data_IF_993193286758
#
_entry.id   IF_993193286758
#
_cell.length_a   1.000
_cell.length_b   1.000
_cell.length_c   1.000
_cell.angle_alpha   90.00
_cell.angle_beta   90.00
_cell.angle_gamma   90.00
#
_symmetry.space_group_name_H-M   'P 1'
#
loop_
_entity.id
_entity.type
_entity.pdbx_description
1 polymer ?
#
# COMPACT_ATOMS: atom_id res chain seq x y z
N UNK A 1 15.55 -0.05 18.55
CA UNK A 1 15.97 0.41 16.94
C UNK A 1 14.35 0.74 17.06
N UNK A 2 13.73 2.45 16.51
CA UNK A 2 12.46 2.39 16.06
C UNK A 2 12.73 2.67 14.55
N UNK A 3 12.11 1.71 13.64
CA UNK A 3 11.91 1.84 12.26
C UNK A 3 10.31 2.57 12.39
N UNK A 4 10.02 4.19 12.56
CA UNK A 4 8.70 4.40 12.18
C UNK A 4 8.00 4.27 10.73
N UNK A 5 7.06 3.19 10.59
CA UNK A 5 6.77 2.69 9.79
C UNK A 5 5.55 4.26 9.09
N UNK A 6 5.96 4.73 8.09
CA UNK A 6 5.69 6.21 7.44
C UNK A 6 5.32 5.85 6.30
N UNK A 7 3.56 6.08 5.52
CA UNK A 7 4.03 6.41 4.41
C UNK A 7 2.66 5.27 3.98
N UNK A 8 2.21 5.48 2.73
CA UNK A 8 0.78 4.71 1.93
C UNK A 8 1.84 3.66 1.24
N UNK A 9 3.07 3.47 1.16
CA UNK A 9 3.57 2.38 -0.25
C UNK A 9 3.57 1.36 0.28
N UNK A 10 3.58 0.64 1.44
CA UNK A 10 3.24 -0.51 1.76
C UNK A 10 1.87 -1.46 1.13
N UNK A 11 1.20 -0.46 1.27
CA UNK A 11 -0.43 -0.31 0.45
C UNK A 11 -0.47 -0.69 -1.30
N UNK A 12 0.43 0.47 -1.64
CA UNK A 12 0.81 0.38 -3.20
C UNK A 12 1.68 -1.00 -3.88
N UNK A 13 2.53 -1.63 -2.43
CA UNK A 13 3.15 -2.18 -3.36
C UNK A 13 2.48 -3.58 -3.12
N UNK A 14 1.42 -3.64 -2.31
CA UNK A 14 0.30 -4.86 -2.16
C UNK A 14 -0.89 -4.79 -3.19
N UNK A 15 -1.08 -3.75 -3.83
CA UNK A 15 -2.34 -3.62 -4.67
C UNK A 15 -1.48 -3.65 -6.02
N UNK A 16 -0.43 -3.07 -6.57
CA UNK A 16 1.09 -3.60 -7.83
C UNK A 16 1.07 -5.24 -7.98
N UNK A 17 1.51 -5.65 -6.59
CA UNK A 17 1.61 -7.03 -6.49
C UNK A 17 0.02 -8.10 -7.10
N UNK A 18 -0.71 -7.86 -6.35
CA UNK A 18 -2.19 -8.21 -6.54
C UNK A 18 -2.60 -8.37 -8.09
N UNK A 19 -2.51 -6.95 -8.63
CA UNK A 19 -2.76 -6.98 -9.95
C UNK A 19 -1.98 -7.17 -10.75
N UNK A 20 -0.26 -7.35 -10.69
CA UNK A 20 0.48 -8.78 -11.02
C UNK A 20 0.01 -9.85 -11.30
N UNK A 21 -0.22 -10.61 -9.83
CA UNK A 21 -0.66 -11.80 -9.99
C UNK A 21 -1.89 -12.02 -10.84
N UNK A 22 -2.44 -10.90 -10.79
CA UNK A 22 -4.01 -11.59 -11.54
C UNK A 22 -3.47 -11.31 -13.08
N UNK A 23 -2.81 -10.43 -13.20
CA UNK A 23 -2.37 -10.64 -14.83
C UNK A 23 -1.70 -12.04 -15.18
N UNK A 24 -0.96 -12.60 -14.44
CA UNK A 24 0.07 -13.69 -14.70
C UNK A 24 -1.05 -14.77 -14.30
N UNK A 25 -2.13 -15.10 -13.78
CA UNK A 25 -3.02 -16.05 -13.72
C UNK A 25 -3.97 -16.15 -15.08
N UNK A 26 -4.04 -14.84 -15.01
CA UNK A 26 -5.04 -14.80 -16.53
C UNK A 26 -4.26 -14.02 -17.90
N UNK A 27 -3.25 -14.78 -18.03
CA UNK A 27 -2.14 -14.55 -19.18
C UNK A 27 -2.94 -14.48 -20.25
N UNK A 28 -3.29 -16.14 -20.16
CA UNK A 28 -3.73 -16.72 -21.67
C UNK A 28 -5.53 -16.03 -21.97
N UNK A 29 -5.88 -15.63 -21.15
CA UNK A 29 -7.18 -14.85 -21.43
C UNK A 29 -7.18 -13.50 -22.20
N UNK A 30 -6.26 -12.92 -21.37
CA UNK A 30 -6.45 -11.41 -21.89
C UNK A 30 -5.74 -11.01 -23.27
N UNK A 31 -6.77 -10.68 -23.96
CA UNK A 31 -6.32 -9.79 -25.35
C UNK A 31 -6.06 -8.59 -25.86
N UNK A 32 -5.09 -7.93 -24.43
CA UNK A 32 -4.29 -6.64 -24.46
C UNK A 32 -2.87 -6.74 -24.81
N UNK A 33 -3.11 -6.07 -26.11
CA UNK A 33 -1.49 -6.17 -27.04
C UNK A 33 -0.35 -5.38 -26.15
N UNK A 34 -0.56 -4.58 -25.09
CA UNK A 34 0.23 -3.78 -24.21
C UNK A 34 0.45 -4.70 -23.10
N UNK A 35 0.17 -5.99 -22.93
CA UNK A 35 -0.02 -6.16 -21.30
C UNK A 35 1.34 -6.58 -20.52
N UNK A 36 2.16 -7.01 -21.46
CA UNK A 36 3.64 -7.38 -21.54
C UNK A 36 4.40 -5.92 -21.09
N UNK A 37 4.11 -5.04 -21.50
CA UNK A 37 4.89 -3.24 -21.05
C UNK A 37 4.10 -3.06 -20.33
N UNK A 38 2.74 -3.23 -19.85
CA UNK A 38 2.20 -2.48 -18.86
C UNK A 38 2.57 -3.62 -17.28
N UNK A 39 2.88 -4.60 -17.48
CA UNK A 39 3.92 -5.19 -16.28
C UNK A 39 5.08 -5.12 -16.62
N UNK A 40 5.73 -4.66 -17.56
CA UNK A 40 7.38 -4.13 -17.01
C UNK A 40 7.26 -3.02 -16.48
N UNK A 41 6.75 -1.70 -17.22
CA UNK A 41 6.50 -0.87 -16.25
C UNK A 41 6.35 -0.80 -14.89
N UNK A 42 5.57 -1.70 -14.48
CA UNK A 42 4.94 -2.05 -13.22
C UNK A 42 6.07 -2.21 -12.32
N UNK A 43 6.97 -3.27 -12.61
CA UNK A 43 8.32 -4.13 -12.09
C UNK A 43 9.42 -3.13 -12.27
N UNK A 44 9.45 -2.21 -13.48
CA UNK A 44 10.53 -1.08 -13.00
C UNK A 44 10.22 -0.01 -12.46
N UNK A 45 9.30 0.34 -12.02
CA UNK A 45 8.52 1.63 -11.17
C UNK A 45 9.20 0.94 -9.82
N UNK A 46 8.53 0.02 -9.76
CA UNK A 46 8.50 -0.95 -8.46
C UNK A 46 10.39 -1.08 -7.88
N UNK A 47 10.59 -1.84 -8.61
CA UNK A 47 12.32 -2.27 -8.32
C UNK A 47 13.38 -1.22 -8.07
N UNK A 48 13.07 0.40 -8.72
CA UNK A 48 13.92 1.73 -8.78
C UNK A 48 13.18 2.25 -7.23
N UNK A 49 12.39 2.07 -6.82
CA UNK A 49 11.70 2.30 -5.43
C UNK A 49 12.25 1.75 -4.68
N UNK A 50 12.05 0.36 -4.80
CA UNK A 50 12.35 -0.44 -4.01
C UNK A 50 14.00 -0.40 -3.31
N UNK A 51 14.46 -0.11 -4.71
CA UNK A 51 16.32 -0.01 -4.87
C UNK A 51 16.73 1.24 -3.92
N UNK A 52 15.94 2.65 -4.31
CA UNK A 52 16.03 3.67 -3.29
C UNK A 52 15.76 3.45 -1.91
N UNK A 53 14.67 2.93 -1.50
CA UNK A 53 14.44 2.34 -0.05
C UNK A 53 15.42 1.43 1.10
N UNK A 54 16.23 0.95 0.14
CA UNK A 54 17.41 -0.11 0.01
C UNK A 54 18.71 0.68 0.48
N UNK A 55 18.85 1.67 -0.89
CA UNK A 55 19.62 2.72 -0.38
C UNK A 55 19.65 3.48 0.54
N UNK A 56 18.69 4.04 0.78
CA UNK A 56 18.81 5.10 1.76
C UNK A 56 18.53 4.44 2.94
N UNK A 57 18.25 3.07 3.43
CA UNK A 57 18.87 2.56 4.46
C UNK A 57 20.48 2.57 4.47
N UNK A 58 21.40 2.35 3.95
CA UNK A 58 22.54 2.09 4.46
C UNK A 58 23.63 3.74 3.51
N UNK A 59 22.50 4.44 3.12
CA UNK A 59 23.46 5.71 2.92
C UNK A 59 22.59 6.87 3.25
N UNK A 60 21.73 6.82 4.57
CA UNK A 60 20.91 7.61 4.87
C UNK A 60 21.54 9.20 4.40
N UNK A 61 20.55 10.02 3.98
CA UNK A 61 20.79 11.30 3.70
C UNK A 61 21.13 12.19 4.87
N UNK A 62 22.06 13.28 4.92
CA UNK A 62 22.20 13.99 6.17
C UNK A 62 21.86 14.85 6.57
N UNK A 63 19.95 15.32 5.62
CA UNK A 63 20.04 16.66 5.98
C UNK A 63 18.20 16.37 4.59
N UNK A 64 17.35 16.54 5.49
CA UNK A 64 16.30 16.69 6.63
C UNK A 64 16.06 15.79 7.39
N UNK A 65 15.55 16.03 8.25
CA UNK A 65 15.10 14.21 9.14
C UNK A 65 13.77 13.93 8.84
N UNK A 66 13.55 13.62 7.51
CA UNK A 66 12.62 12.72 6.89
C UNK A 66 12.54 11.34 6.86
N UNK A 67 11.93 10.68 7.98
CA UNK A 67 12.01 9.47 8.17
C UNK A 67 11.78 8.44 6.51
N UNK A 68 12.49 7.57 6.66
CA UNK A 68 13.07 6.61 5.56
C UNK A 68 11.72 5.96 4.95
N UNK A 69 11.53 5.53 3.71
CA UNK A 69 10.27 4.88 3.49
C UNK A 69 11.23 2.60 3.97
N UNK A 70 10.36 1.71 4.50
CA UNK A 70 10.86 0.73 4.43
C UNK A 70 11.03 -0.22 3.59
N UNK A 71 12.13 -0.42 3.40
CA UNK A 71 12.12 -1.76 2.55
C UNK A 71 11.06 -3.28 2.80
N UNK A 72 11.04 -3.43 4.17
CA UNK A 72 10.93 -4.57 5.00
C UNK A 72 8.99 -4.25 4.54
N UNK A 73 8.52 -2.63 4.78
CA UNK A 73 7.46 -3.02 4.66
C UNK A 73 6.80 -3.14 3.13
N UNK A 74 7.90 -2.47 2.57
CA UNK A 74 7.67 -2.84 0.71
C UNK A 74 7.34 -4.60 0.30
N UNK A 75 8.25 -5.07 1.23
CA UNK A 75 8.23 -6.66 0.94
C UNK A 75 7.19 -7.08 1.58
N UNK A 76 7.08 -6.94 2.66
CA UNK A 76 5.01 -7.23 3.23
C UNK A 76 4.19 -6.79 2.69
N UNK A 77 4.32 -5.57 1.56
CA UNK A 77 3.11 -5.55 0.81
C UNK A 77 3.16 -6.30 -0.45
N UNK A 78 4.36 -6.68 -1.10
CA UNK A 78 4.18 -7.64 -2.34
C UNK A 78 3.89 -9.19 -1.91
N UNK A 79 3.95 -9.51 -0.29
CA UNK A 79 4.02 -10.67 -0.14
C UNK A 79 2.46 -10.77 0.28
N UNK A 80 1.38 -9.87 0.86
CA UNK A 80 0.33 -9.67 1.20
C UNK A 80 -0.42 -9.32 -0.56
N UNK A 81 0.32 -8.90 -1.57
CA UNK A 81 -0.67 -8.55 -2.63
C UNK A 81 -0.45 -9.80 -3.36
N UNK A 82 0.34 -10.58 -3.38
CA UNK A 82 0.89 -11.75 -3.60
C UNK A 82 -0.28 -12.91 -3.94
N UNK A 83 -0.84 -12.82 -2.32
CA UNK A 83 -1.70 -14.06 -1.24
C UNK A 83 -2.70 -13.89 -1.78
N UNK A 84 -3.46 -12.72 -1.54
CA UNK A 84 -4.47 -11.81 -1.87
C UNK A 84 -4.60 -11.98 -3.32
N UNK A 85 -3.63 -11.63 -4.51
CA UNK A 85 -3.63 -11.49 -5.79
C UNK A 85 -4.39 -13.43 -5.99
N UNK A 86 -3.88 -14.40 -5.81
CA UNK A 86 -3.69 -15.89 -5.66
C UNK A 86 -4.41 -16.35 -5.20
N UNK A 87 -4.98 -16.11 -4.05
CA UNK A 87 -5.99 -16.96 -3.15
C UNK A 87 -7.29 -16.09 -3.51
N UNK A 88 -7.90 -14.88 -3.25
CA UNK A 88 -8.58 -13.99 -3.48
C UNK A 88 -9.16 -14.04 -5.14
N UNK A 89 -8.69 -13.01 -5.85
CA UNK A 89 -8.94 -13.20 -7.06
C UNK A 89 -8.84 -14.66 -8.10
N UNK A 90 -8.18 -15.53 -7.77
CA UNK A 90 -8.63 -16.72 -8.48
C UNK A 90 -9.83 -17.40 -7.48
N UNK A 91 -10.41 -17.19 -6.72
CA UNK A 91 -11.84 -17.62 -5.92
C UNK A 91 -12.90 -16.45 -6.32
N UNK A 92 -12.56 -15.54 -6.72
CA UNK A 92 -13.62 -14.40 -7.24
C UNK A 92 -14.38 -14.50 -8.04
N UNK A 93 -13.82 -14.86 -8.94
CA UNK A 93 -14.74 -15.23 -10.30
C UNK A 93 -15.90 -14.97 -10.63
N UNK A 94 -17.52 -15.61 -9.27
CA UNK A 94 -18.39 -15.90 -9.53
C UNK A 94 -19.45 -15.43 -8.50
N UNK A 95 -18.97 -14.63 -7.95
CA UNK A 95 -20.11 -14.22 -6.38
C UNK A 95 -19.65 -12.86 -5.61
N UNK A 96 -18.70 -12.13 -5.54
CA UNK A 96 -18.55 -11.12 -4.45
C UNK A 96 -18.87 -9.41 -5.94
N UNK A 97 -18.78 -10.11 -7.19
CA UNK A 97 -18.93 -8.57 -7.70
C UNK A 97 -20.36 -7.90 -7.73
N UNK A 98 -21.59 -8.54 -7.57
CA UNK A 98 -22.74 -7.81 -7.39
C UNK A 98 -22.84 -7.55 -5.96
N UNK A 99 -22.22 -7.91 -5.08
CA UNK A 99 -22.62 -7.23 -3.26
C UNK A 99 -21.30 -6.68 -2.50
N UNK A 100 -19.97 -7.21 -2.56
CA UNK A 100 -19.45 -7.59 -1.69
C UNK A 100 -18.69 -6.10 -1.49
N UNK A 101 -18.08 -5.81 -2.95
CA UNK A 101 -16.79 -4.70 -3.09
C UNK A 101 -17.29 -3.67 -2.42
N UNK A 102 -18.80 -3.04 -2.25
CA UNK A 102 -19.46 -2.13 -2.03
C UNK A 102 -19.25 -1.66 -0.51
N UNK A 103 -19.77 -3.23 0.14
CA UNK A 103 -19.30 -3.19 1.41
C UNK A 103 -18.08 -2.70 2.17
N UNK A 104 -17.09 -3.49 1.22
CA UNK A 104 -15.89 -3.28 2.15
C UNK A 104 -15.19 -1.80 1.84
N UNK A 105 -15.67 -0.85 0.62
CA UNK A 105 -14.84 0.27 0.52
C UNK A 105 -15.95 1.10 1.40
N UNK A 106 -17.26 0.90 1.88
CA UNK A 106 -18.17 1.51 2.68
C UNK A 106 -17.94 1.41 4.13
N UNK A 107 -17.23 -0.22 4.34
CA UNK A 107 -16.69 0.24 5.75
C UNK A 107 -15.35 0.71 5.64
N UNK A 108 -14.43 0.27 4.89
CA UNK A 108 -13.41 0.96 5.34
C UNK A 108 -12.82 2.46 5.13
N UNK A 109 -13.66 3.21 4.25
CA UNK A 109 -14.55 4.43 4.49
C UNK A 109 -14.49 4.85 5.57
N UNK A 110 -15.85 4.44 5.66
CA UNK A 110 -16.51 4.73 7.01
C UNK A 110 -15.37 4.40 8.27
N UNK A 111 -14.92 3.55 8.47
CA UNK A 111 -13.49 3.37 9.23
C UNK A 111 -12.15 4.16 9.63
N UNK A 112 -11.84 4.78 8.46
CA UNK A 112 -10.97 5.99 8.32
C UNK A 112 -11.84 6.94 8.80
N UNK A 113 -13.03 7.48 8.28
CA UNK A 113 -13.37 8.60 8.90
C UNK A 113 -13.60 8.92 10.65
N UNK A 114 -14.09 8.00 10.80
CA UNK A 114 -14.22 7.49 11.93
C UNK A 114 -12.76 7.95 13.01
N UNK A 115 -11.85 6.89 12.29
CA UNK A 115 -10.22 6.98 12.92
C UNK A 115 -10.04 8.57 13.05
N UNK A 116 -10.26 9.31 11.57
CA UNK A 116 -9.38 10.75 11.66
C UNK A 116 -10.24 11.40 12.50
N UNK A 117 -11.44 11.55 12.36
CA UNK A 117 -12.52 12.28 13.54
C UNK A 117 -11.81 12.09 14.97
N UNK A 118 -11.59 10.94 15.68
CA UNK A 118 -11.60 10.25 16.59
C UNK A 118 -10.00 11.00 16.89
N UNK A 119 -8.90 11.13 16.03
CA UNK A 119 -7.78 11.28 16.25
C UNK A 119 -7.78 12.64 16.45
N UNK A 120 -8.55 13.75 15.41
CA UNK A 120 -8.57 15.27 15.47
C UNK A 120 -9.11 15.43 16.89
N UNK A 121 -9.87 15.35 17.20
CA UNK A 121 -10.50 15.25 19.03
C UNK A 121 -9.68 14.66 20.12
N UNK A 122 -9.24 13.36 20.15
CA UNK A 122 -8.42 13.06 21.18
C UNK A 122 -7.09 13.20 21.15
N UNK A 123 -6.38 13.30 19.96
CA UNK A 123 -5.01 13.10 19.81
C UNK A 123 -4.10 13.96 20.78
N UNK A 124 -4.37 15.80 20.65
CA UNK A 124 -4.07 16.22 21.95
C UNK A 124 -3.94 15.54 23.76
N UNK A 125 -5.19 14.98 23.83
CA UNK A 125 -5.64 14.84 25.00
C UNK A 125 -5.07 13.16 25.53
N UNK A 126 -5.00 12.50 24.45
CA UNK A 126 -4.56 11.33 24.88
C UNK A 126 -2.66 10.70 24.87
N UNK A 127 -2.24 12.29 24.32
CA UNK A 127 -0.75 12.48 24.02
C UNK A 127 -0.15 13.48 24.73
N UNK A 128 -0.95 14.03 26.14
CA UNK A 128 -0.55 15.66 26.74
C UNK A 128 0.22 16.45 26.09
N UNK A 129 -0.34 16.62 24.97
CA UNK A 129 0.21 17.83 23.65
C UNK A 129 -0.12 18.68 23.92
N UNK A 130 0.52 19.83 24.73
CA UNK A 130 0.20 21.28 24.53
C UNK A 130 -0.15 22.23 22.92
N UNK A 131 -1.33 22.61 23.00
CA UNK A 131 -1.22 23.56 21.67
C UNK A 131 -0.73 24.19 21.64
N UNK A 132 -0.41 24.73 20.47
CA UNK A 132 0.78 26.03 20.65
C UNK A 132 -0.12 27.40 20.37
N UNK A 133 0.35 28.11 20.87
CA UNK A 133 -0.26 29.34 21.12
C UNK A 133 -1.13 29.82 20.08
N UNK A 134 -2.40 30.53 19.71
CA UNK A 134 -2.63 31.33 18.92
C UNK A 134 -2.04 32.80 18.46
N UNK A 135 -1.90 32.49 17.07
CA UNK A 135 -1.55 34.06 16.94
C UNK A 135 -1.85 35.19 17.02
#
# INVERSE_FOLDING_TARGET
MTAPVVGSSGGVYALVSAHLANIVMNWSGMKCQFKLLRMAVALICMSMEFGRAVWLRFHPSAYPPCPHPSFVAHLGGVAVGITLGVVILRNYEQRLQDQSLWWIFGAMYTVFVLFAVFWNIFAYSLLDLKLPPPP
#
